data_IF_693391474728
#
_entry.id   IF_693391474728
#
_cell.length_a   1.000
_cell.length_b   1.000
_cell.length_c   1.000
_cell.angle_alpha   90.00
_cell.angle_beta   90.00
_cell.angle_gamma   90.00
#
_symmetry.space_group_name_H-M   'P 1'
#
loop_
_entity.id
_entity.type
_entity.pdbx_description
1 polymer ?
#
# COMPACT_ATOMS: atom_id res chain seq x y z
N UNK A 1 -6.35 -13.89 -10.46
CA UNK A 1 -7.52 -13.23 -10.88
C UNK A 1 -7.13 -11.56 -11.49
N UNK A 2 -7.73 -11.63 -12.71
CA UNK A 2 -7.11 -10.05 -13.09
C UNK A 2 -8.07 -9.44 -13.22
N UNK A 3 -8.56 -8.23 -12.23
CA UNK A 3 -9.59 -7.18 -11.85
C UNK A 3 -9.42 -5.81 -13.15
N UNK A 4 -11.05 -5.66 -13.87
CA UNK A 4 -11.10 -5.02 -14.42
C UNK A 4 -10.37 -3.46 -14.22
N UNK A 5 -9.78 -2.41 -14.99
CA UNK A 5 -9.58 -1.16 -14.55
C UNK A 5 -10.54 -0.48 -13.89
N UNK A 6 -11.84 -0.40 -14.37
CA UNK A 6 -13.14 0.15 -13.44
C UNK A 6 -13.13 -0.33 -11.81
N UNK A 7 -12.99 -1.66 -12.13
CA UNK A 7 -13.28 -2.47 -10.94
C UNK A 7 -12.22 -1.94 -9.87
N UNK A 8 -11.07 -1.50 -9.81
CA UNK A 8 -9.58 -1.19 -9.64
C UNK A 8 -9.83 0.32 -8.94
N UNK A 9 -10.51 1.14 -9.96
CA UNK A 9 -11.29 2.62 -9.52
C UNK A 9 -12.03 2.75 -8.55
N UNK A 10 -13.20 1.62 -8.39
CA UNK A 10 -14.34 1.80 -7.84
C UNK A 10 -13.30 1.16 -5.98
N UNK A 11 -12.24 -0.02 -6.39
CA UNK A 11 -12.23 -0.33 -5.20
C UNK A 11 -11.16 0.90 -4.12
N UNK A 12 -10.33 1.45 -5.22
CA UNK A 12 -9.43 3.18 -4.33
C UNK A 12 -10.56 3.89 -4.51
N UNK A 13 -11.78 4.25 -4.76
CA UNK A 13 -12.61 5.45 -4.00
C UNK A 13 -13.02 4.54 -3.04
N UNK A 14 -13.27 3.81 -2.59
CA UNK A 14 -13.63 3.64 -1.37
C UNK A 14 -12.34 3.39 -0.23
N UNK A 15 -11.34 3.97 -0.29
CA UNK A 15 -10.57 3.66 0.77
C UNK A 15 -10.30 5.01 0.73
N UNK A 16 -9.78 5.38 2.14
CA UNK A 16 -9.67 6.70 2.60
C UNK A 16 -8.03 6.76 3.37
N UNK A 17 -7.91 5.72 3.79
CA UNK A 17 -6.06 5.44 4.32
C UNK A 17 -5.33 4.72 3.77
N UNK A 18 -4.68 4.74 3.48
CA UNK A 18 -3.36 4.04 3.18
C UNK A 18 -1.82 3.50 4.10
N UNK A 19 -1.32 2.73 4.27
CA UNK A 19 -0.19 2.50 4.69
C UNK A 19 0.78 1.81 3.15
N UNK A 20 1.74 3.00 3.11
CA UNK A 20 2.77 2.74 2.35
C UNK A 20 3.75 2.46 2.27
N UNK A 21 4.20 1.17 2.66
CA UNK A 21 5.32 0.39 3.04
C UNK A 21 6.46 0.15 1.98
N UNK A 22 7.26 1.18 1.89
CA UNK A 22 8.65 0.77 1.60
C UNK A 22 8.97 2.52 0.90
N UNK A 23 8.30 3.10 1.55
CA UNK A 23 8.66 4.65 1.33
C UNK A 23 9.87 5.17 1.29
N UNK A 24 9.70 6.50 0.44
CA UNK A 24 11.33 6.57 0.37
C UNK A 24 10.92 8.45 0.48
N UNK A 25 12.22 9.36 0.80
CA UNK A 25 12.64 10.92 1.41
C UNK A 25 12.83 10.66 -0.33
N UNK A 26 13.08 9.98 -1.16
CA UNK A 26 13.86 10.43 -2.69
C UNK A 26 12.54 10.07 -3.61
N UNK A 27 12.89 11.75 -3.83
CA UNK A 27 11.50 12.33 -4.99
C UNK A 27 11.53 11.56 -6.52
N UNK A 28 13.16 10.68 -6.73
CA UNK A 28 12.96 9.79 -8.31
C UNK A 28 12.85 8.50 -7.52
N UNK A 29 12.54 8.68 -6.58
CA UNK A 29 11.65 6.89 -6.30
C UNK A 29 10.55 6.80 -6.81
N UNK A 30 9.57 5.50 -7.04
CA UNK A 30 8.24 5.66 -7.24
C UNK A 30 7.60 5.72 -6.33
N UNK A 31 7.74 4.98 -4.95
CA UNK A 31 7.04 4.98 -4.28
C UNK A 31 6.70 6.75 -3.53
N UNK A 32 7.74 7.26 -3.62
CA UNK A 32 7.36 9.09 -3.46
C UNK A 32 6.67 9.09 -4.20
N UNK A 33 6.82 9.12 -5.84
CA UNK A 33 6.11 9.44 -6.55
C UNK A 33 4.27 9.74 -6.17
N UNK A 34 4.28 7.95 -6.20
CA UNK A 34 2.67 7.51 -5.63
C UNK A 34 1.98 8.09 -5.06
N UNK A 35 3.06 8.09 -3.37
CA UNK A 35 2.87 8.77 -2.46
C UNK A 35 2.13 10.54 -2.65
N UNK A 36 2.93 10.95 -2.93
CA UNK A 36 2.84 12.34 -3.65
C UNK A 36 1.19 12.45 -4.46
N UNK A 37 1.33 11.84 -5.01
CA UNK A 37 0.13 11.89 -5.95
C UNK A 37 -1.29 11.08 -4.96
N UNK A 38 -1.26 10.05 -4.04
CA UNK A 38 -2.17 10.14 -3.44
C UNK A 38 -2.52 11.30 -2.28
N UNK A 39 -1.61 11.54 -2.05
CA UNK A 39 -1.99 12.77 -1.03
C UNK A 39 -2.89 14.30 -1.65
N UNK A 40 -2.51 13.82 -2.84
CA UNK A 40 -3.01 15.21 -3.72
C UNK A 40 -4.17 14.92 -4.16
N UNK A 41 -4.86 13.39 -4.39
CA UNK A 41 -6.08 13.26 -4.62
C UNK A 41 -6.63 12.83 -3.00
N UNK A 42 -6.44 13.92 -2.34
CA UNK A 42 -7.06 13.56 -1.14
C UNK A 42 -6.96 11.61 0.16
N UNK A 43 -6.41 11.41 -0.34
CA UNK A 43 -5.72 10.01 0.59
C UNK A 43 -4.86 10.40 1.39
N UNK A 44 -5.52 9.66 2.87
CA UNK A 44 -4.48 10.02 3.81
C UNK A 44 -3.20 8.75 3.85
N UNK A 45 -2.23 9.23 3.49
CA UNK A 45 -1.24 7.88 3.73
C UNK A 45 -0.43 8.37 4.65
N UNK A 46 0.07 6.81 5.44
CA UNK A 46 0.94 7.22 6.00
C UNK A 46 2.29 6.24 5.93
N UNK A 47 3.52 6.84 5.57
CA UNK A 47 4.57 6.08 5.12
C UNK A 47 4.71 5.01 6.29
N UNK A 48 5.76 4.19 5.17
CA UNK A 48 6.26 2.89 6.50
C UNK A 48 7.78 2.59 5.87
N UNK A 49 8.91 3.00 6.66
CA UNK A 49 10.08 2.36 6.40
C UNK A 49 10.77 2.25 7.88
N UNK A 50 11.43 1.16 7.67
CA UNK A 50 12.22 1.34 8.92
C UNK A 50 13.36 2.71 9.50
N UNK A 51 14.19 2.54 8.10
CA UNK A 51 15.30 2.99 7.76
C UNK A 51 14.95 4.65 8.08
N UNK A 52 13.56 5.09 8.13
CA UNK A 52 13.27 6.13 7.94
C UNK A 52 12.32 6.89 8.85
N UNK A 53 12.04 5.73 10.49
CA UNK A 53 11.48 5.74 11.09
C UNK A 53 11.25 7.59 11.77
N UNK A 54 10.01 8.30 12.18
CA UNK A 54 10.42 9.10 13.09
C UNK A 54 10.64 10.56 12.20
N UNK A 55 10.82 10.28 10.89
CA UNK A 55 11.34 11.54 10.07
C UNK A 55 9.60 11.51 9.42
N UNK A 56 9.63 12.57 9.03
CA UNK A 56 8.66 13.07 7.37
C UNK A 56 9.14 13.04 6.71
N UNK A 57 8.04 12.47 5.66
CA UNK A 57 7.95 12.31 4.06
C UNK A 57 7.14 12.86 3.50
N UNK A 58 7.11 13.79 2.63
CA UNK A 58 6.16 14.68 2.20
C UNK A 58 5.12 15.12 3.47
N UNK A 59 5.54 15.91 4.62
CA UNK A 59 5.06 16.33 5.68
C UNK A 59 4.42 15.14 6.50
N UNK A 60 4.44 13.59 6.27
CA UNK A 60 4.00 12.96 7.40
C UNK A 60 4.92 12.27 7.49
N UNK A 61 4.70 11.45 9.30
CA UNK A 61 5.37 11.15 10.11
C UNK A 61 5.75 9.66 9.22
N UNK A 62 6.51 9.40 9.05
CA UNK A 62 7.46 7.84 8.67
C UNK A 62 7.18 7.02 10.05
N UNK A 63 6.82 5.81 9.81
CA UNK A 63 6.71 4.68 10.87
C UNK A 63 7.54 3.47 10.89
N UNK A 64 8.02 2.97 11.45
CA UNK A 64 9.03 2.10 11.42
C UNK A 64 8.58 0.79 10.59
N UNK A 65 6.98 0.56 11.54
CA UNK A 65 6.03 -1.23 10.72
C UNK A 65 4.66 -0.73 10.90
N UNK A 66 4.06 -1.40 10.30
CA UNK A 66 2.54 -1.10 10.75
C UNK A 66 1.96 -1.69 11.67
N UNK A 67 2.37 -2.21 12.54
CA UNK A 67 2.00 -2.09 13.98
C UNK A 67 1.95 -0.85 14.72
N UNK A 68 2.74 -0.03 14.38
CA UNK A 68 3.08 1.16 14.96
C UNK A 68 1.89 2.88 14.59
N UNK A 69 1.37 1.90 14.13
CA UNK A 69 0.23 3.50 12.63
C UNK A 69 -1.40 3.30 14.36
N UNK A 70 -1.48 3.73 14.91
CA UNK A 70 -2.70 3.61 15.71
C UNK A 70 -3.91 4.60 15.42
N UNK A 71 -3.98 4.37 13.86
CA UNK A 71 -5.31 4.49 13.10
C UNK A 71 -5.68 3.49 12.31
N UNK A 72 -7.16 3.54 11.97
CA UNK A 72 -7.63 2.53 11.20
C UNK A 72 -6.78 2.47 9.29
N UNK A 73 -6.28 1.19 9.00
CA UNK A 73 -5.96 1.25 7.96
C UNK A 73 -6.60 0.77 6.76
N UNK A 74 -7.51 1.44 5.86
CA UNK A 74 -8.39 0.50 4.76
C UNK A 74 -7.57 -0.18 3.95
N UNK A 75 -5.96 0.34 3.63
CA UNK A 75 -5.42 -0.45 2.30
C UNK A 75 -3.84 -0.52 2.68
N UNK A 76 -3.22 -1.44 2.28
CA UNK A 76 -2.01 -1.12 2.68
C UNK A 76 -0.92 -1.14 1.04
N UNK A 77 -0.45 -0.47 0.17
CA UNK A 77 0.59 -0.69 -0.67
C UNK A 77 1.80 -0.95 -0.60
N UNK A 78 2.67 -2.01 -0.97
CA UNK A 78 3.26 -2.32 -1.09
C UNK A 78 4.33 -1.93 -2.06
N UNK A 79 5.22 -1.30 -1.72
CA UNK A 79 6.97 -0.84 -2.30
C UNK A 79 8.11 -2.15 -1.69
N UNK A 80 7.79 -2.91 -1.66
CA UNK A 80 9.10 -3.50 -1.05
C UNK A 80 8.66 -5.02 -2.02
N UNK A 81 10.09 -5.18 -2.43
CA UNK A 81 10.40 -6.85 -3.06
C UNK A 81 9.99 -7.52 -3.01
N UNK A 82 9.89 -8.13 -3.94
CA UNK A 82 9.12 -10.29 -3.57
C UNK A 82 9.27 -10.64 -2.23
N UNK A 83 10.36 -10.91 -2.32
CA UNK A 83 10.69 -11.40 -0.30
C UNK A 83 9.98 -10.89 0.03
N UNK A 84 10.08 -10.02 0.75
CA UNK A 84 9.01 -9.55 1.79
C UNK A 84 7.64 -8.94 1.60
N UNK A 85 7.00 -9.02 0.77
CA UNK A 85 5.51 -9.43 0.44
C UNK A 85 5.05 -10.05 1.40
N UNK A 86 5.27 -11.55 1.61
CA UNK A 86 4.42 -12.09 2.54
C UNK A 86 4.47 -11.46 4.24
N UNK A 87 5.68 -11.38 4.63
CA UNK A 87 5.38 -10.67 6.07
C UNK A 87 4.55 -9.78 6.09
N UNK A 88 4.98 -8.67 5.03
CA UNK A 88 3.84 -7.79 5.45
C UNK A 88 2.41 -7.46 5.30
N UNK A 89 2.28 -8.72 4.34
CA UNK A 89 0.54 -9.49 4.58
C UNK A 89 0.68 -9.80 5.81
N UNK A 90 1.47 -10.64 6.37
CA UNK A 90 0.48 -10.98 7.49
C UNK A 90 0.52 -9.75 8.41
N UNK A 91 1.27 -9.26 8.49
CA UNK A 91 0.82 -7.92 9.40
C UNK A 91 -0.18 -7.26 9.23
N UNK A 92 -0.66 -6.86 7.79
CA UNK A 92 -1.67 -5.92 7.09
C UNK A 92 -3.07 -6.78 7.66
N UNK A 93 -3.05 -8.11 7.65
CA UNK A 93 -4.19 -9.46 8.07
C UNK A 93 -4.02 -8.62 9.92
N UNK A 94 -3.32 -8.79 10.10
CA UNK A 94 -3.28 -8.53 12.01
C UNK A 94 -4.07 -7.02 11.91
N UNK A 95 -3.65 -6.22 11.28
CA UNK A 95 -4.41 -4.74 11.39
C UNK A 95 -5.45 -4.37 10.81
N UNK A 96 -6.15 -5.31 10.43
CA UNK A 96 -7.28 -5.45 10.21
C UNK A 96 -7.67 -4.57 8.48
N UNK A 97 -6.79 -4.26 7.47
CA UNK A 97 -7.06 -3.70 6.13
C UNK A 97 -8.22 -4.53 5.67
N UNK A 98 -8.86 -3.30 4.62
CA UNK A 98 -9.48 -4.66 3.79
C UNK A 98 -9.12 -4.74 2.10
N UNK A 99 -8.09 -4.13 2.02
CA UNK A 99 -7.02 -4.43 0.90
C UNK A 99 -5.64 -4.13 0.86
N UNK A 100 -4.87 -5.33 -0.02
CA UNK A 100 -3.61 -5.35 0.09
C UNK A 100 -3.26 -5.02 -1.41
N UNK A 101 -1.92 -4.21 -1.79
CA UNK A 101 -2.04 -3.82 -3.26
C UNK A 101 -0.20 -3.89 -3.52
N UNK A 102 0.05 -4.85 -4.24
CA UNK A 102 1.82 -4.80 -4.74
C UNK A 102 1.87 -4.03 -5.83
N UNK A 103 3.02 -3.33 -5.99
CA UNK A 103 3.05 -2.43 -7.26
C UNK A 103 3.85 -3.61 -8.38
N UNK A 104 3.76 -2.49 -9.50
CA UNK A 104 4.30 -3.18 -10.55
C UNK A 104 5.40 -4.25 -10.43
N UNK A 105 5.07 -5.45 -11.50
CA UNK A 105 6.70 -6.67 -11.07
C UNK A 105 6.24 -7.15 -10.24
N UNK A 106 5.48 -6.94 -8.85
CA UNK A 106 5.59 -7.62 -7.62
C UNK A 106 4.51 -8.41 -7.53
N UNK A 107 4.63 -9.80 -7.80
CA UNK A 107 3.60 -10.80 -7.63
C UNK A 107 4.02 -12.23 -7.02
N UNK A 108 3.20 -12.05 -5.68
CA UNK A 108 3.14 -13.48 -4.75
C UNK A 108 1.89 -13.54 -4.33
N UNK A 109 1.53 -14.75 -5.12
CA UNK A 109 0.43 -15.68 -5.10
C UNK A 109 -0.10 -16.42 -3.83
N UNK A 110 0.91 -16.56 -3.32
CA UNK A 110 0.80 -17.05 -1.36
C UNK A 110 0.21 -15.93 -1.08
N UNK A 111 1.29 -15.03 -0.77
CA UNK A 111 0.23 -13.70 -0.13
C UNK A 111 -1.36 -13.81 -0.71
N UNK A 112 -1.46 -13.62 -1.78
CA UNK A 112 -2.81 -13.76 -1.94
C UNK A 112 -3.71 -14.47 -1.73
N UNK A 113 -3.50 -15.34 -2.00
CA UNK A 113 -4.07 -16.64 -1.06
C UNK A 113 -4.40 -16.35 0.22
N UNK A 114 -3.52 -16.54 1.26
CA UNK A 114 -3.32 -16.02 2.54
C UNK A 114 -4.61 -14.68 2.54
N UNK A 115 -4.21 -13.87 2.28
CA UNK A 115 -5.08 -12.96 2.08
C UNK A 115 -6.85 -12.85 1.90
N UNK A 116 -7.15 -13.77 0.75
CA UNK A 116 -7.81 -13.87 0.63
C UNK A 116 -9.30 -14.90 0.95
N UNK A 117 -8.29 -15.84 2.16
CA UNK A 117 -9.06 -16.39 2.74
C UNK A 117 -9.56 -16.25 4.23
N UNK A 118 -8.70 -14.26 4.49
CA UNK A 118 -9.23 -13.54 5.53
C UNK A 118 -10.08 -12.62 5.17
N UNK A 119 -10.21 -13.03 3.51
CA UNK A 119 -11.96 -11.42 3.24
C UNK A 119 -11.17 -10.39 2.57
N UNK A 120 -10.16 -10.17 2.72
CA UNK A 120 -8.96 -9.65 2.31
C UNK A 120 -8.84 -9.26 0.94
N UNK A 121 -9.14 -8.09 -0.04
CA UNK A 121 -8.70 -8.00 -1.70
C UNK A 121 -7.37 -7.90 -1.45
N UNK A 122 -6.82 -8.88 -2.67
CA UNK A 122 -5.47 -8.76 -2.82
C UNK A 122 -5.39 -8.31 -4.49
N UNK A 123 -4.86 -6.86 -4.69
CA UNK A 123 -4.33 -6.68 -6.13
C UNK A 123 -3.02 -6.36 -6.19
N UNK A 124 -2.47 -7.45 -7.90
CA UNK A 124 -0.93 -7.20 -7.40
C UNK A 124 -0.57 -7.00 -8.86
N UNK A 125 0.38 -6.71 -8.76
CA UNK A 125 1.12 -5.80 -10.26
C UNK A 125 0.38 -4.79 -10.73
N UNK A 126 -0.05 -3.98 -10.48
CA UNK A 126 -0.95 -2.82 -10.63
C UNK A 126 0.13 -1.36 -9.98
N UNK A 127 -0.26 -0.35 -10.72
CA UNK A 127 -0.06 0.94 -9.86
C UNK A 127 -1.08 1.74 -9.83
N UNK A 128 -1.51 2.22 -8.35
CA UNK A 128 -2.47 2.94 -8.09
C UNK A 128 -2.90 4.25 -8.66
N UNK A 129 -1.70 4.87 -8.96
CA UNK A 129 -1.65 6.12 -9.36
C UNK A 129 -2.18 6.31 -10.80
N UNK A 130 -1.65 5.20 -11.65
CA UNK A 130 -1.83 4.54 -13.28
C UNK A 130 -3.26 4.44 -13.27
N UNK A 131 -3.61 3.45 -12.49
CA UNK A 131 -5.31 3.37 -11.89
C UNK A 131 -6.40 4.42 -12.41
N UNK A 132 -5.86 5.40 -11.40
CA UNK A 132 -6.87 6.51 -10.56
C UNK A 132 -6.47 7.76 -12.02
N UNK A 133 -5.30 7.94 -12.81
CA UNK A 133 -5.29 8.71 -13.75
C UNK A 133 -6.31 8.58 -15.23
N UNK A 134 -6.42 7.16 -15.39
CA UNK A 134 -7.02 6.81 -16.65
C UNK A 134 -8.81 6.91 -16.58
#
# INVERSE_FOLDING_TARGET
MNSTKESLKTLLKNVKTIALVGASPNSKRDSHKVMKYLIKNDYEVFPVNPNEANKKILGRKCFSNLKEIDQKIDMVDIFRSKQFVNEITKDAIKAGVKVIWTQEGIIDKKSAFMAKNKGIKFVMDECPMKVLKN
#
